data_IF_119861107000
#
_entry.id   IF_119861107000
#
_cell.length_a   1.000
_cell.length_b   1.000
_cell.length_c   1.000
_cell.angle_alpha   90.00
_cell.angle_beta   90.00
_cell.angle_gamma   90.00
#
_symmetry.space_group_name_H-M   'P 1'
#
loop_
_entity.id
_entity.type
_entity.pdbx_description
1 polymer ?
#
# COMPACT_ATOMS: atom_id res chain seq x y z
N UNK A 1 -50.55 -20.42 -50.52
CA UNK A 1 -49.29 -21.39 -49.67
C UNK A 1 -48.24 -20.88 -50.82
N UNK A 2 -47.48 -19.90 -50.26
CA UNK A 2 -45.67 -19.89 -50.16
C UNK A 2 -45.86 -18.37 -49.80
N UNK A 3 -44.67 -18.29 -49.02
CA UNK A 3 -43.54 -17.75 -48.38
C UNK A 3 -43.62 -16.29 -47.56
N UNK A 4 -43.00 -16.18 -46.55
CA UNK A 4 -42.29 -15.63 -45.85
C UNK A 4 -42.35 -14.13 -45.26
N UNK A 5 -42.91 -14.43 -43.90
CA UNK A 5 -42.99 -13.65 -43.10
C UNK A 5 -41.22 -12.54 -43.00
N UNK A 6 -41.30 -11.37 -42.84
CA UNK A 6 -40.20 -10.73 -43.14
C UNK A 6 -39.98 -10.86 -41.38
N UNK A 7 -38.58 -11.60 -41.47
CA UNK A 7 -37.42 -11.93 -39.84
C UNK A 7 -37.06 -10.83 -39.70
N UNK A 8 -37.61 -9.95 -38.33
CA UNK A 8 -36.98 -9.23 -37.66
C UNK A 8 -35.33 -9.29 -37.64
N UNK A 9 -34.65 -8.12 -37.86
CA UNK A 9 -33.33 -7.80 -37.71
C UNK A 9 -33.34 -7.37 -35.87
N UNK A 10 -32.94 -7.90 -35.39
CA UNK A 10 -31.24 -8.07 -34.38
C UNK A 10 -31.15 -8.30 -33.66
N UNK A 11 -29.88 -9.01 -34.59
CA UNK A 11 -28.53 -9.97 -33.41
C UNK A 11 -28.60 -9.27 -31.92
N UNK A 12 -28.95 -9.62 -31.26
CA UNK A 12 -28.89 -9.65 -30.11
C UNK A 12 -27.57 -9.85 -29.66
N UNK A 13 -26.35 -9.31 -30.37
CA UNK A 13 -25.01 -10.29 -29.78
C UNK A 13 -24.39 -10.77 -28.66
N UNK A 14 -24.14 -11.72 -27.85
CA UNK A 14 -23.78 -12.17 -26.91
C UNK A 14 -22.41 -11.57 -26.97
N UNK A 15 -22.28 -10.85 -26.01
CA UNK A 15 -21.03 -10.21 -25.70
C UNK A 15 -21.21 -9.95 -24.15
N UNK A 16 -20.74 -11.11 -23.35
CA UNK A 16 -20.80 -11.93 -22.00
C UNK A 16 -19.58 -11.12 -21.52
N UNK A 17 -19.47 -9.59 -21.62
CA UNK A 17 -18.22 -9.08 -20.72
C UNK A 17 -18.50 -9.05 -19.42
N UNK A 18 -19.01 -10.10 -18.42
CA UNK A 18 -18.61 -9.80 -17.56
C UNK A 18 -16.88 -9.98 -16.82
N UNK A 19 -16.50 -8.89 -17.04
CA UNK A 19 -15.36 -8.50 -16.44
C UNK A 19 -15.76 -8.15 -14.80
N UNK A 20 -15.97 -9.31 -14.20
CA UNK A 20 -15.66 -9.22 -12.35
C UNK A 20 -14.82 -8.28 -12.28
N UNK A 21 -14.37 -7.49 -11.70
CA UNK A 21 -13.86 -6.66 -10.97
C UNK A 21 -14.59 -7.36 -9.83
N UNK A 22 -14.09 -8.37 -9.11
CA UNK A 22 -13.79 -8.64 -7.99
C UNK A 22 -13.18 -7.74 -7.62
N UNK A 23 -13.43 -6.40 -6.81
CA UNK A 23 -13.09 -5.48 -5.88
C UNK A 23 -12.68 -6.29 -4.74
N UNK A 24 -11.73 -7.16 -4.33
CA UNK A 24 -11.51 -8.12 -3.28
C UNK A 24 -10.77 -6.67 -2.61
N UNK A 25 -11.59 -6.18 -1.63
CA UNK A 25 -10.93 -4.74 -0.40
C UNK A 25 -9.64 -5.07 -0.60
N UNK A 26 -8.91 -3.83 -0.85
CA UNK A 26 -7.39 -3.87 -1.10
C UNK A 26 -6.59 -3.80 -0.10
N UNK A 27 -5.82 -5.18 0.08
CA UNK A 27 -5.49 -4.85 1.50
C UNK A 27 -3.84 -4.84 0.62
N UNK A 28 -3.82 -4.47 0.24
CA UNK A 28 -1.96 -3.99 -0.83
C UNK A 28 -1.43 -5.09 -0.94
N UNK A 29 -0.32 -5.52 -1.50
CA UNK A 29 0.40 -6.36 -1.71
C UNK A 29 1.03 -6.95 -0.84
N UNK A 30 1.27 -8.18 -0.45
CA UNK A 30 2.01 -8.92 0.53
C UNK A 30 3.10 -8.42 1.46
N UNK A 31 4.31 -8.40 0.34
CA UNK A 31 5.35 -7.74 0.58
C UNK A 31 5.75 -7.03 -0.47
N UNK A 32 6.15 -5.91 0.28
CA UNK A 32 6.85 -4.48 -0.90
C UNK A 32 9.09 -4.54 -0.84
N UNK A 33 9.20 -4.19 -1.44
CA UNK A 33 10.77 -3.97 -1.83
C UNK A 33 10.70 -2.47 -1.25
N UNK A 34 11.62 -2.15 -0.62
CA UNK A 34 11.93 -0.49 -0.48
C UNK A 34 13.30 0.02 -0.79
N UNK A 35 13.41 0.10 -1.70
CA UNK A 35 14.93 0.87 -2.47
C UNK A 35 15.67 1.68 -1.30
N UNK A 36 16.70 0.83 -1.29
CA UNK A 36 17.86 1.65 -0.50
C UNK A 36 19.26 1.77 -0.65
N UNK A 37 20.14 2.96 -0.51
CA UNK A 37 21.33 2.80 -0.42
C UNK A 37 22.48 2.08 0.20
N UNK A 38 21.71 1.45 1.32
CA UNK A 38 22.47 0.60 2.30
C UNK A 38 21.88 -0.37 2.10
N UNK A 39 21.31 -1.41 1.18
CA UNK A 39 20.25 -2.35 1.02
C UNK A 39 19.40 -2.31 0.74
N UNK A 40 18.35 -2.90 -0.23
CA UNK A 40 16.82 -2.71 0.07
C UNK A 40 16.60 -3.75 1.30
N UNK A 41 15.50 -2.92 1.41
CA UNK A 41 14.35 -3.92 2.87
C UNK A 41 13.37 -4.13 2.31
N UNK A 42 13.04 -4.96 2.63
CA UNK A 42 11.81 -5.81 2.29
C UNK A 42 10.61 -6.06 3.58
N UNK A 43 10.21 -5.34 3.18
CA UNK A 43 8.88 -5.00 3.98
C UNK A 43 7.63 -5.56 4.10
N UNK A 44 7.52 -7.05 4.77
CA UNK A 44 5.94 -7.95 5.01
C UNK A 44 4.95 -6.79 5.65
N UNK A 45 4.35 -6.72 4.47
CA UNK A 45 3.28 -5.37 4.61
C UNK A 45 1.76 -6.43 5.34
N UNK A 46 1.65 -7.79 4.53
CA UNK A 46 0.73 -7.93 5.30
C UNK A 46 0.69 -8.46 7.01
N UNK A 47 2.15 -8.67 7.43
CA UNK A 47 2.41 -9.24 9.08
C UNK A 47 1.57 -7.84 9.69
N UNK A 48 2.23 -7.12 8.99
CA UNK A 48 2.07 -5.38 10.30
C UNK A 48 0.25 -5.34 9.91
N UNK A 49 -0.21 -6.06 8.70
CA UNK A 49 -1.75 -6.08 9.00
C UNK A 49 -2.46 -6.97 9.60
N UNK A 50 -1.97 -8.07 9.47
CA UNK A 50 -3.00 -9.29 9.64
C UNK A 50 -2.66 -10.33 10.94
N UNK A 51 -1.19 -10.04 11.24
CA UNK A 51 -0.40 -10.52 12.35
C UNK A 51 -0.24 -9.68 13.51
N UNK A 52 0.05 -8.70 13.37
CA UNK A 52 0.18 -7.23 13.97
C UNK A 52 -0.88 -6.33 14.78
N UNK A 53 -2.11 -6.66 13.39
CA UNK A 53 -3.24 -5.66 13.74
C UNK A 53 -2.87 -4.06 13.82
N UNK A 54 -2.19 -3.85 13.06
CA UNK A 54 -1.71 -2.41 13.18
C UNK A 54 -2.88 -1.15 11.99
N UNK A 55 -3.37 -0.55 12.24
CA UNK A 55 -4.13 0.35 11.48
C UNK A 55 -3.57 0.99 10.33
N UNK A 56 -4.23 1.05 9.04
CA UNK A 56 -3.40 1.32 7.73
C UNK A 56 -3.05 2.77 8.27
N UNK A 57 -3.92 3.69 8.89
CA UNK A 57 -3.28 5.09 9.07
C UNK A 57 -1.76 5.00 9.79
N UNK A 58 -1.71 3.99 10.55
CA UNK A 58 -0.17 3.99 11.31
C UNK A 58 0.97 4.36 10.12
N UNK A 59 0.63 3.87 9.10
CA UNK A 59 1.53 4.47 7.89
C UNK A 59 0.95 5.21 7.07
N UNK A 60 -0.28 4.96 6.49
CA UNK A 60 -0.88 5.68 5.39
C UNK A 60 -1.72 6.94 5.50
N UNK A 61 -1.28 8.10 6.04
CA UNK A 61 -1.93 9.10 6.19
C UNK A 61 -2.14 10.35 5.00
N UNK A 62 -3.06 10.81 5.40
CA UNK A 62 -3.09 12.31 4.55
C UNK A 62 -2.24 13.43 4.90
N UNK A 63 -2.31 14.56 3.93
CA UNK A 63 -1.32 15.93 4.21
C UNK A 63 -1.39 16.17 5.68
N UNK A 64 -0.58 16.75 6.12
CA UNK A 64 -0.27 17.18 7.49
C UNK A 64 -0.95 15.69 9.10
N UNK A 65 -0.57 14.83 8.99
CA UNK A 65 -0.82 13.83 9.19
C UNK A 65 -2.45 13.42 9.45
N UNK A 66 -3.64 14.21 8.59
CA UNK A 66 -4.56 13.64 8.67
C UNK A 66 -5.03 12.37 8.25
N UNK A 67 -6.16 11.71 9.57
CA UNK A 67 -5.79 10.22 9.55
C UNK A 67 -6.57 9.60 8.40
N UNK A 68 -5.90 8.70 7.81
CA UNK A 68 -6.65 7.36 6.93
C UNK A 68 -7.87 7.39 7.04
N UNK A 69 -8.67 6.92 6.21
CA UNK A 69 -10.01 6.81 5.42
C UNK A 69 -9.87 6.03 4.20
N UNK A 70 -11.23 4.92 4.41
CA UNK A 70 -10.99 3.60 3.78
C UNK A 70 -11.30 4.17 2.17
N UNK A 71 -10.60 3.74 1.61
CA UNK A 71 -10.52 4.32 0.26
C UNK A 71 -9.61 5.20 -0.56
N UNK A 72 -9.20 5.86 0.31
CA UNK A 72 -8.06 6.90 0.32
C UNK A 72 -7.19 6.57 -0.84
N UNK A 73 -6.85 7.15 -1.12
CA UNK A 73 -5.79 6.85 -2.64
C UNK A 73 -4.57 6.89 -1.78
N UNK A 74 -3.48 5.89 -2.21
CA UNK A 74 -2.40 5.60 -1.37
C UNK A 74 -1.11 6.01 -2.02
N UNK A 75 -0.84 6.92 -1.77
CA UNK A 75 0.31 7.67 -2.97
C UNK A 75 1.99 7.20 -2.40
N UNK A 76 2.96 7.21 -3.28
CA UNK A 76 4.27 7.11 -2.86
C UNK A 76 4.95 7.84 -1.58
N UNK A 77 5.41 7.23 -0.73
CA UNK A 77 6.17 8.37 0.19
C UNK A 77 6.95 9.90 -0.37
N UNK A 78 7.33 9.56 -1.19
CA UNK A 78 8.28 9.98 -2.22
C UNK A 78 7.25 11.76 -2.88
N UNK A 79 6.09 11.38 -3.07
CA UNK A 79 5.37 12.37 -3.48
C UNK A 79 5.00 13.42 -2.45
N UNK A 80 4.95 13.36 -1.57
CA UNK A 80 5.03 14.07 -0.43
C UNK A 80 6.29 14.25 0.56
N UNK A 81 6.94 13.35 0.97
CA UNK A 81 8.78 13.11 1.80
C UNK A 81 9.40 13.45 0.91
N UNK A 82 9.82 14.94 -0.01
CA UNK A 82 10.85 15.29 -1.13
C UNK A 82 11.20 16.04 -0.86
N UNK A 83 12.18 16.41 -1.15
CA UNK A 83 13.09 18.28 -1.01
C UNK A 83 12.41 19.42 -0.78
N UNK A 84 11.41 19.19 -1.25
CA UNK A 84 10.33 20.48 -1.19
C UNK A 84 9.58 20.76 0.04
N UNK A 85 9.42 18.88 1.04
CA UNK A 85 8.80 19.36 1.94
C UNK A 85 9.21 20.28 3.11
N UNK A 86 8.19 21.03 4.03
CA UNK A 86 9.03 21.82 4.69
C UNK A 86 9.75 21.32 5.79
N UNK A 87 8.98 20.59 6.34
CA UNK A 87 9.91 19.85 7.14
C UNK A 87 11.29 19.05 6.83
N UNK A 88 11.95 19.70 7.01
CA UNK A 88 13.13 19.04 6.43
C UNK A 88 14.29 17.94 7.73
N UNK A 89 13.25 17.09 8.42
CA UNK A 89 13.29 16.12 9.47
C UNK A 89 12.76 15.02 8.52
N UNK A 90 11.67 15.78 7.49
CA UNK A 90 10.83 14.67 6.94
C UNK A 90 10.97 14.89 5.36
N UNK A 91 12.23 15.78 5.00
CA UNK A 91 12.18 15.62 3.61
C UNK A 91 12.36 14.95 2.58
N UNK A 92 12.76 13.53 3.12
CA UNK A 92 13.35 12.59 2.34
C UNK A 92 12.08 11.01 2.62
N UNK A 93 11.79 10.75 1.72
CA UNK A 93 11.59 9.13 2.45
C UNK A 93 11.95 8.15 3.23
N UNK A 94 13.41 7.93 3.44
CA UNK A 94 14.31 7.42 4.37
C UNK A 94 14.06 8.05 5.94
N UNK A 95 13.77 9.69 6.18
CA UNK A 95 13.77 10.01 7.21
C UNK A 95 12.80 9.82 7.50
N UNK A 96 11.25 9.63 6.91
CA UNK A 96 10.03 9.22 7.41
C UNK A 96 9.99 7.74 7.85
N UNK A 97 10.62 6.63 7.08
CA UNK A 97 10.54 5.41 7.76
C UNK A 97 11.82 4.95 8.67
N UNK A 98 12.87 5.91 8.67
CA UNK A 98 13.09 6.19 10.05
C UNK A 98 12.73 6.78 11.21
N UNK A 99 12.07 7.71 11.07
CA UNK A 99 11.22 8.28 12.23
C UNK A 99 10.10 7.37 12.56
N UNK A 100 9.43 7.02 11.69
CA UNK A 100 7.81 5.72 11.35
C UNK A 100 8.53 4.13 12.29
N UNK A 101 9.27 3.84 11.34
CA UNK A 101 9.40 2.19 11.33
C UNK A 101 10.30 2.03 12.24
N UNK A 102 11.80 2.29 12.33
CA UNK A 102 12.01 2.40 13.51
C UNK A 102 11.60 3.11 15.07
N UNK A 103 10.84 4.06 14.92
CA UNK A 103 10.29 4.77 16.27
C UNK A 103 9.55 3.66 16.49
N UNK A 104 8.56 3.43 16.09
CA UNK A 104 7.77 2.05 16.18
C UNK A 104 8.09 0.77 16.58
N UNK A 105 9.32 0.34 16.06
CA UNK A 105 9.77 -0.47 16.10
C UNK A 105 10.50 -0.64 17.56
N UNK A 106 11.63 0.45 17.94
CA UNK A 106 11.60 0.96 19.35
C UNK A 106 10.60 0.24 20.44
N UNK A 107 9.24 1.23 20.53
CA UNK A 107 8.47 1.59 21.11
C UNK A 107 7.80 -0.11 21.07
N UNK A 108 7.79 -0.88 20.55
CA UNK A 108 7.39 -1.93 20.18
C UNK A 108 8.41 -3.42 20.85
N UNK A 109 9.61 -2.91 20.76
CA UNK A 109 11.15 -3.85 21.04
C UNK A 109 10.71 -4.67 22.64
N UNK A 110 10.11 -3.98 23.61
CA UNK A 110 10.16 -4.58 24.93
C UNK A 110 8.92 -5.89 24.84
N UNK A 111 8.07 -6.12 23.82
CA UNK A 111 6.57 -6.58 23.43
C UNK A 111 6.84 -7.48 22.30
N UNK A 112 7.84 -7.43 21.05
CA UNK A 112 8.03 -7.86 20.14
C UNK A 112 9.64 -7.48 19.79
N UNK A 113 10.12 -8.64 20.38
CA UNK A 113 11.82 -8.33 20.49
C UNK A 113 12.57 -9.01 18.91
N UNK A 114 11.49 -9.60 18.32
CA UNK A 114 11.73 -9.25 16.56
C UNK A 114 11.86 -8.02 16.16
N UNK A 115 10.94 -7.05 16.48
CA UNK A 115 11.10 -6.00 15.67
C UNK A 115 12.62 -5.34 15.85
N UNK A 116 13.21 -5.36 14.41
CA UNK A 116 14.65 -4.87 14.15
C UNK A 116 14.43 -3.42 14.41
N UNK A 117 15.62 -2.65 15.42
CA UNK A 117 15.81 -1.71 15.42
C UNK A 117 17.25 -1.31 15.46
N UNK A 118 17.88 -2.53 14.86
CA UNK A 118 19.96 -1.92 14.25
C UNK A 118 19.51 -1.16 12.89
N UNK A 119 20.41 -1.06 12.21
CA UNK A 119 20.28 -0.78 11.15
C UNK A 119 20.31 -2.02 10.10
N UNK A 120 21.45 -2.83 10.19
CA UNK A 120 21.26 -4.22 9.81
C UNK A 120 20.34 -5.22 10.28
N UNK A 121 19.19 -5.25 10.50
CA UNK A 121 18.11 -5.71 11.37
C UNK A 121 17.23 -5.73 10.12
N UNK A 122 16.85 -4.10 9.31
CA UNK A 122 16.17 -3.65 7.61
C UNK A 122 17.39 -3.80 6.64
N UNK A 123 18.13 -3.63 6.88
CA UNK A 123 18.75 -3.44 5.63
C UNK A 123 19.82 -4.70 5.59
N UNK A 124 19.36 -5.79 5.11
CA UNK A 124 20.20 -7.15 4.82
C UNK A 124 21.12 -6.63 4.28
N UNK A 125 22.23 -7.02 3.79
CA UNK A 125 22.99 -6.89 2.95
C UNK A 125 23.08 -8.36 1.74
#
# INVERSE_FOLDING_TARGET
MVRKLIGMVVGLAVGLSFYGFAVAGGKGPETITLKAKKGDVVFHHWKHQTELNIPCGECHHGPGHSPYKEGMEIKPCHECHNKNFPNKKLNKPMKAFHKNCKGCHKQMHAKHPNAPTKCNGCHKK
#
